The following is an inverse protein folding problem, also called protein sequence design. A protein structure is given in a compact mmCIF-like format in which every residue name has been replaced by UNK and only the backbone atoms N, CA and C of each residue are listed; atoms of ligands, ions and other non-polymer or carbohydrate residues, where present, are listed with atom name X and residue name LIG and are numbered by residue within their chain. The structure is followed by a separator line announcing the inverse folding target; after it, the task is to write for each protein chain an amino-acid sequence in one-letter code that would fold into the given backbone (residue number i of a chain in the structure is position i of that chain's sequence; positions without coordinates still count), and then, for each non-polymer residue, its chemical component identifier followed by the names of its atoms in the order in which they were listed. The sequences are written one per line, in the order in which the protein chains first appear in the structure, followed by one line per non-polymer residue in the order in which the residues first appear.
data_IF_192429754886
#
_entry.id   IF_192429754886
#
_cell.length_a   1.000
_cell.length_b   1.000
_cell.length_c   1.000
_cell.angle_alpha   90.00
_cell.angle_beta   90.00
_cell.angle_gamma   90.00
#
_symmetry.space_group_name_H-M   'P 1'
#
loop_
_entity.id
_entity.type
_entity.pdbx_description
1 polymer ?
#
# COMPACT_ATOMS: atom_id res chain seq x y z
N UNK A 1 -1.27 -19.30 -13.23
CA UNK A 1 -0.07 -18.60 -14.15
C UNK A 1 -0.47 -18.47 -15.36
N UNK A 2 -0.27 -16.94 -15.59
CA UNK A 2 -0.04 -16.68 -17.09
C UNK A 2 1.51 -16.86 -17.44
N UNK A 3 1.64 -17.76 -18.59
CA UNK A 3 2.68 -18.47 -19.03
C UNK A 3 3.18 -17.05 -19.68
N UNK A 4 4.47 -16.51 -19.42
CA UNK A 4 4.96 -15.80 -20.30
C UNK A 4 5.43 -16.37 -21.68
N UNK A 5 5.08 -15.50 -22.69
CA UNK A 5 4.63 -16.15 -23.94
C UNK A 5 6.54 -15.88 -24.88
N UNK A 6 7.45 -15.68 -23.83
CA UNK A 6 8.83 -15.37 -24.46
C UNK A 6 9.58 -16.82 -24.07
N UNK A 7 9.72 -17.16 -24.82
CA UNK A 7 10.05 -19.06 -24.80
C UNK A 7 11.60 -19.14 -24.41
N UNK A 8 12.42 -17.80 -23.44
CA UNK A 8 13.62 -17.54 -23.46
C UNK A 8 14.06 -16.85 -22.48
N UNK A 9 12.95 -16.70 -21.29
CA UNK A 9 13.72 -15.68 -20.26
C UNK A 9 14.28 -17.01 -19.03
N UNK A 10 15.65 -16.33 -19.41
CA UNK A 10 16.57 -17.08 -17.82
C UNK A 10 15.68 -16.97 -16.58
N UNK A 11 15.14 -15.61 -16.17
CA UNK A 11 14.88 -15.45 -14.92
C UNK A 11 14.17 -16.55 -14.53
N UNK A 12 14.01 -16.61 -12.94
CA UNK A 12 13.38 -17.83 -12.28
C UNK A 12 11.90 -17.19 -12.41
N UNK A 13 10.95 -17.91 -12.25
CA UNK A 13 9.75 -17.37 -11.97
C UNK A 13 9.23 -16.53 -10.75
N UNK A 14 9.73 -16.77 -10.08
CA UNK A 14 9.22 -16.02 -8.85
C UNK A 14 10.58 -14.83 -8.58
N UNK A 15 11.08 -14.72 -9.74
CA UNK A 15 12.01 -13.32 -9.38
C UNK A 15 11.60 -12.47 -10.85
N UNK A 16 10.29 -12.84 -11.39
CA UNK A 16 10.23 -12.02 -12.51
C UNK A 16 8.71 -10.84 -12.33
N UNK A 17 9.15 -9.91 -13.07
CA UNK A 17 8.68 -8.93 -11.84
C UNK A 17 6.78 -8.72 -12.26
N UNK A 18 6.88 -9.46 -13.35
CA UNK A 18 5.28 -9.63 -13.67
C UNK A 18 4.46 -10.67 -12.92
N UNK A 19 4.87 -11.51 -12.01
CA UNK A 19 5.01 -12.91 -11.00
C UNK A 19 4.56 -12.34 -10.02
N UNK A 20 5.64 -11.14 -9.25
CA UNK A 20 5.53 -10.57 -8.48
C UNK A 20 4.49 -9.71 -8.04
N UNK A 21 4.32 -9.15 -9.45
CA UNK A 21 2.45 -8.31 -9.47
C UNK A 21 1.57 -8.80 -9.31
N UNK A 22 1.18 -9.97 -9.97
CA UNK A 22 -0.07 -11.16 -9.68
C UNK A 22 0.14 -11.49 -8.40
N UNK A 23 1.50 -11.80 -8.19
CA UNK A 23 1.37 -12.29 -6.53
C UNK A 23 0.75 -11.29 -5.69
N UNK A 24 1.55 -10.12 -5.36
CA UNK A 24 1.27 -8.70 -4.85
C UNK A 24 -0.28 -8.65 -4.85
N UNK A 25 -1.01 -8.20 -6.50
CA UNK A 25 -2.51 -7.89 -6.62
C UNK A 25 -3.57 -8.96 -5.90
N UNK A 26 -3.01 -10.14 -5.84
CA UNK A 26 -3.60 -11.12 -5.42
C UNK A 26 -3.84 -11.24 -3.55
N UNK A 27 -2.69 -10.81 -3.10
CA UNK A 27 -2.76 -10.61 -2.11
C UNK A 27 -3.65 -9.83 -0.98
N UNK A 28 -3.88 -10.61 0.21
CA UNK A 28 -5.33 -9.99 1.06
C UNK A 28 -5.22 -8.61 0.73
N UNK A 29 -4.47 -7.73 1.61
CA UNK A 29 -4.55 -6.39 1.96
C UNK A 29 -3.95 -5.55 0.64
N UNK A 30 -3.23 -6.09 -0.62
CA UNK A 30 -3.40 -5.34 -1.56
C UNK A 30 -4.23 -5.26 -2.50
N UNK A 31 -5.23 -6.85 -2.99
CA UNK A 31 -6.20 -6.80 -3.50
C UNK A 31 -7.03 -5.71 -3.21
N UNK A 32 -7.65 -5.49 -2.17
CA UNK A 32 -8.53 -4.46 -1.97
C UNK A 32 -8.27 -3.00 -2.59
N UNK A 33 -6.97 -2.71 -2.91
CA UNK A 33 -7.08 -1.62 -3.32
C UNK A 33 -7.47 -0.88 -4.79
N UNK A 34 -7.27 -2.30 -5.34
CA UNK A 34 -7.97 -2.18 -6.86
C UNK A 34 -9.85 -2.68 -6.59
N UNK A 35 -10.40 -2.12 -5.90
CA UNK A 35 -11.82 -2.13 -6.01
C UNK A 35 -12.47 -0.98 -6.22
N UNK A 36 -13.66 -1.19 -6.08
CA UNK A 36 -14.44 0.09 -6.08
C UNK A 36 -14.39 1.44 -5.10
N UNK A 37 -14.20 2.51 -5.03
CA UNK A 37 -14.54 3.63 -4.02
C UNK A 37 -14.74 3.32 -2.56
N UNK A 38 -15.73 2.57 -2.67
CA UNK A 38 -17.03 2.38 -1.21
C UNK A 38 -16.27 1.24 -0.61
N UNK A 39 -15.84 0.55 -1.64
CA UNK A 39 -15.15 -0.86 -0.90
C UNK A 39 -13.89 -0.92 -0.32
N UNK A 40 -12.81 0.00 -1.05
CA UNK A 40 -12.03 0.35 -0.28
C UNK A 40 -12.00 1.01 0.56
N UNK A 41 -12.90 2.25 0.96
CA UNK A 41 -13.03 3.15 2.36
C UNK A 41 -13.59 2.37 3.44
N UNK A 42 -14.40 1.15 3.28
CA UNK A 42 -15.13 0.61 4.18
C UNK A 42 -13.60 -0.23 4.74
N UNK A 43 -13.17 -1.09 3.96
CA UNK A 43 -11.40 -1.55 4.28
C UNK A 43 -10.70 -0.50 5.17
N UNK A 44 -10.31 0.38 5.02
CA UNK A 44 -10.23 1.45 5.55
C UNK A 44 -11.10 1.96 7.09
N UNK A 45 -11.65 2.02 7.11
CA UNK A 45 -12.54 2.36 8.05
C UNK A 45 -12.82 0.80 9.54
N UNK A 46 -12.42 -0.49 8.35
CA UNK A 46 -12.55 -1.69 9.58
C UNK A 46 -11.50 -1.41 10.36
N UNK A 47 -10.16 -0.96 9.43
CA UNK A 47 -8.60 -0.80 9.97
C UNK A 47 -8.68 0.01 11.15
N UNK A 48 -9.23 0.83 10.69
CA UNK A 48 -9.50 2.34 12.00
C UNK A 48 -10.17 1.74 12.77
N UNK A 49 -11.07 1.46 12.44
CA UNK A 49 -12.26 0.32 13.97
C UNK A 49 -11.61 -0.23 14.77
N UNK A 50 -10.97 -1.31 14.45
CA UNK A 50 -9.78 -2.27 14.95
C UNK A 50 -8.58 -1.56 15.46
N UNK A 51 -8.35 -0.52 15.31
CA UNK A 51 -7.06 0.18 15.96
C UNK A 51 -7.62 1.05 17.05
N UNK A 52 -9.22 1.22 17.06
CA UNK A 52 -9.53 2.19 18.45
C UNK A 52 -9.24 0.81 19.59
N UNK A 53 -9.18 -0.48 19.72
CA UNK A 53 -9.14 -1.41 20.85
C UNK A 53 -7.93 -0.98 21.56
N UNK A 54 -6.89 -0.60 20.64
CA UNK A 54 -5.63 -0.17 21.28
C UNK A 54 -5.52 1.55 21.42
N UNK A 55 -6.27 2.29 21.00
CA UNK A 55 -5.85 3.68 20.86
C UNK A 55 -7.27 4.28 22.00
N UNK A 56 -8.20 3.38 22.11
CA UNK A 56 -8.98 3.99 23.24
C UNK A 56 -8.76 3.79 24.61
N UNK A 57 -8.24 2.55 24.86
CA UNK A 57 -7.77 2.41 26.20
C UNK A 57 -6.25 3.58 26.56
N UNK A 58 -5.75 4.08 25.71
CA UNK A 58 -3.95 4.61 25.91
C UNK A 58 -5.31 6.33 25.67
N UNK A 59 -6.00 6.59 24.73
CA UNK A 59 -6.85 7.51 25.28
C UNK A 59 -7.50 8.31 26.21
N UNK A 60 -8.37 6.80 26.72
CA UNK A 60 -9.23 7.40 27.79
C UNK A 60 -8.23 7.60 29.35
N UNK A 61 -7.13 6.61 29.15
CA UNK A 61 -6.14 6.90 30.23
C UNK A 61 -5.59 8.48 29.98
N UNK A 62 -5.19 9.17 29.50
CA UNK A 62 -4.80 10.50 29.32
C UNK A 62 -5.80 11.76 29.19
N UNK A 63 -7.45 11.19 28.61
CA UNK A 63 -8.82 12.11 28.93
C UNK A 63 -9.64 11.21 29.19
N UNK A 64 -9.76 11.50 30.40
CA UNK A 64 -11.61 10.33 31.01
C UNK A 64 -12.74 10.91 30.22
N UNK A 65 -13.29 10.12 29.92
CA UNK A 65 -14.50 10.04 29.10
C UNK A 65 -15.14 10.42 29.51
N UNK A 66 -15.80 11.03 30.99
CA UNK A 66 -16.80 11.22 31.66
C UNK A 66 -16.62 12.39 32.10
N UNK A 67 -15.22 13.81 31.22
CA UNK A 67 -15.02 14.83 32.22
C UNK A 67 -14.73 15.33 30.56
N UNK A 68 -13.81 14.70 29.69
CA UNK A 68 -13.40 15.18 28.65
C UNK A 68 -13.80 14.34 27.54
N UNK A 69 -14.88 14.15 27.45
CA UNK A 69 -14.98 13.22 25.87
C UNK A 69 -14.73 14.06 24.72
N UNK A 70 -14.78 15.06 24.50
CA UNK A 70 -13.96 16.11 23.14
C UNK A 70 -12.73 15.39 23.13
N UNK A 71 -11.82 15.66 24.05
CA UNK A 71 -10.83 15.63 23.88
C UNK A 71 -10.56 14.03 23.66
N UNK A 72 -11.02 13.23 24.61
CA UNK A 72 -11.11 11.68 24.46
C UNK A 72 -11.47 10.92 22.83
N UNK A 73 -12.00 11.63 22.51
CA UNK A 73 -12.98 11.13 20.92
C UNK A 73 -11.77 11.98 20.04
N UNK A 74 -11.37 12.80 19.95
CA UNK A 74 -9.97 13.51 19.18
C UNK A 74 -8.78 12.71 19.78
N UNK A 75 -8.54 12.42 20.61
CA UNK A 75 -7.09 11.83 20.66
C UNK A 75 -7.05 10.21 20.25
N UNK A 76 -7.87 9.45 20.83
CA UNK A 76 -8.79 8.16 20.30
C UNK A 76 -8.41 8.10 19.00
N UNK A 77 -9.11 8.84 17.94
CA UNK A 77 -9.40 8.89 16.23
C UNK A 77 -8.07 9.49 16.23
N UNK A 78 -7.28 10.26 16.72
CA UNK A 78 -6.13 10.49 16.06
C UNK A 78 -4.89 9.49 16.11
N UNK A 79 -4.96 8.44 17.20
CA UNK A 79 -4.33 7.15 17.69
C UNK A 79 -4.77 5.99 17.04
N UNK A 80 -6.28 6.25 16.64
CA UNK A 80 -6.51 5.18 15.70
C UNK A 80 -6.26 5.29 14.44
N UNK A 81 -5.67 6.59 13.79
CA UNK A 81 -5.36 6.46 12.45
C UNK A 81 -4.06 6.27 12.27
N UNK A 82 -3.12 6.17 13.54
CA UNK A 82 -1.75 5.59 13.10
C UNK A 82 -1.37 4.54 12.34
N UNK A 83 -2.84 3.25 12.72
CA UNK A 83 -2.85 1.83 12.45
C UNK A 83 -3.57 1.98 10.69
N UNK A 84 -3.98 3.12 10.27
CA UNK A 84 -4.67 3.08 9.01
C UNK A 84 -3.53 4.01 7.87
N UNK A 85 -2.49 4.61 8.77
CA UNK A 85 -1.55 5.59 7.70
C UNK A 85 -0.24 4.40 8.40
N UNK A 86 0.07 3.50 8.92
CA UNK A 86 1.12 2.20 8.72
C UNK A 86 0.81 1.38 7.48
N UNK A 87 -0.57 0.76 7.17
CA UNK A 87 -1.05 0.22 6.71
C UNK A 87 -1.26 0.60 5.15
N UNK A 88 -1.55 2.16 4.90
CA UNK A 88 -1.58 2.98 3.74
C UNK A 88 0.31 3.01 3.39
N UNK A 89 1.36 3.11 4.10
CA UNK A 89 3.02 3.09 4.01
C UNK A 89 2.97 2.04 3.88
N UNK A 90 2.75 0.41 4.14
CA UNK A 90 3.22 -0.79 3.98
C UNK A 90 2.30 -1.06 2.18
N UNK A 91 0.76 -0.73 1.76
CA UNK A 91 0.75 -1.01 0.45
C UNK A 91 1.35 0.17 -0.11
N UNK A 92 1.75 1.41 0.14
CA UNK A 92 2.48 2.27 -0.97
C UNK A 92 3.83 1.62 -1.56
N UNK A 93 4.29 1.27 -0.54
CA UNK A 93 5.74 0.73 -0.90
C UNK A 93 5.89 -0.67 -1.44
N UNK A 94 4.77 -1.36 -1.17
CA UNK A 94 4.61 -2.96 -2.01
C UNK A 94 4.34 -2.25 -3.34
N UNK A 95 2.92 -1.54 -3.50
CA UNK A 95 3.14 -0.94 -5.26
C UNK A 95 3.94 -0.22 -5.90
N UNK A 96 4.59 0.21 -4.90
CA UNK A 96 6.15 1.18 -5.27
C UNK A 96 7.37 0.57 -6.07
N UNK A 97 7.35 -0.60 -5.08
CA UNK A 97 8.43 -1.84 -5.34
C UNK A 97 8.65 -2.46 -6.89
N UNK A 98 6.74 -2.96 -6.95
CA UNK A 98 6.57 -3.62 -8.63
C UNK A 98 6.44 -2.77 -9.20
N UNK A 99 5.96 -1.38 -9.33
CA UNK A 99 6.41 -0.92 -10.31
C UNK A 99 7.63 -0.27 -10.51
N UNK A 100 8.68 -0.46 -9.94
CA UNK A 100 10.00 -0.02 -10.43
C UNK A 100 10.56 -1.16 -10.97
N UNK A 101 10.49 -2.74 -10.48
CA UNK A 101 10.42 -3.38 -11.22
C UNK A 101 10.13 -3.55 -12.13
N UNK A 102 8.75 -3.21 -12.59
CA UNK A 102 8.02 -3.36 -14.23
C UNK A 102 8.93 -2.54 -14.87
N UNK A 103 8.91 -1.27 -14.80
CA UNK A 103 9.56 -0.28 -15.12
C UNK A 103 11.02 -0.21 -15.42
N UNK A 104 11.98 -0.79 -14.43
CA UNK A 104 13.46 -0.89 -14.40
C UNK A 104 13.50 -1.45 -16.71
N UNK A 105 14.53 -1.61 -17.23
CA UNK A 105 14.81 -2.51 -18.39
C UNK A 105 15.77 -3.36 -17.80
N UNK A 106 16.19 -3.38 -16.88
CA UNK A 106 17.47 -4.58 -16.00
C UNK A 106 16.29 -5.30 -14.94
N UNK A 107 16.47 -6.60 -15.13
CA UNK A 107 16.01 -7.21 -13.77
C UNK A 107 17.29 -8.35 -13.46
N UNK A 108 17.84 -8.01 -12.09
CA UNK A 108 18.79 -8.39 -11.44
C UNK A 108 18.60 -10.18 -11.05
N UNK A 109 18.77 -10.85 -11.09
CA UNK A 109 18.47 -12.40 -10.84
C UNK A 109 19.32 -13.32 -10.55
N UNK A 110 19.14 -14.35 -9.29
CA UNK A 110 19.78 -15.54 -9.16
C UNK A 110 19.48 -16.85 -9.67
N UNK A 111 20.19 -17.42 -10.38
CA UNK A 111 19.79 -19.23 -10.45
C UNK A 111 20.38 -19.73 -9.16
N UNK A 112 19.52 -21.01 -8.97
CA UNK A 112 19.76 -21.78 -7.78
C UNK A 112 21.01 -22.74 -7.87
N UNK A 113 21.97 -21.53 -6.91
CA UNK A 113 23.47 -22.21 -6.72
C UNK A 113 24.42 -21.24 -5.69
N UNK A 114 25.66 -21.70 -6.26
CA UNK A 114 27.19 -21.03 -5.56
C UNK A 114 27.49 -19.80 -6.03
N UNK A 115 26.64 -19.69 -7.38
CA UNK A 115 27.24 -18.58 -8.52
C UNK A 115 26.67 -17.37 -8.61
N UNK A 116 27.37 -16.41 -8.65
CA UNK A 116 27.14 -14.50 -7.85
C UNK A 116 25.72 -14.62 -9.08
N UNK A 117 24.53 -13.60 -8.62
CA UNK A 117 23.33 -13.02 -9.44
C UNK A 117 23.67 -12.75 -10.87
N UNK A 118 22.86 -12.75 -11.54
CA UNK A 118 23.15 -11.99 -13.33
C UNK A 118 22.13 -10.78 -13.25
N UNK A 119 22.63 -10.38 -14.44
CA UNK A 119 21.79 -9.33 -14.61
C UNK A 119 21.06 -9.58 -16.22
N UNK A 120 19.84 -9.84 -16.25
CA UNK A 120 19.18 -9.94 -17.86
C UNK A 120 18.37 -8.33 -18.15
N UNK A 121 18.62 -8.20 -19.87
CA UNK A 121 18.38 -6.77 -20.11
C UNK A 121 17.04 -7.43 -20.72
N UNK A 122 15.94 -6.67 -20.30
CA UNK A 122 14.22 -6.69 -20.91
C UNK A 122 14.19 -6.94 -22.51
N UNK A 123 13.24 -7.17 -23.10
CA UNK A 123 13.39 -6.94 -24.89
C UNK A 123 11.94 -5.92 -24.57
N UNK A 124 11.89 -5.25 -25.96
CA UNK A 124 11.27 -4.53 -25.76
C UNK A 124 9.72 -4.80 -25.82
N UNK A 125 9.63 -5.97 -26.31
CA UNK A 125 8.05 -6.42 -25.92
C UNK A 125 7.75 -6.65 -24.73
N UNK A 126 9.11 -7.30 -23.91
CA UNK A 126 8.52 -7.28 -22.49
C UNK A 126 8.41 -5.66 -21.89
N UNK A 127 9.46 -5.02 -21.94
CA UNK A 127 9.49 -3.84 -21.55
C UNK A 127 7.93 -2.82 -21.90
N UNK A 128 7.70 -2.88 -22.90
CA UNK A 128 6.59 -2.20 -23.25
C UNK A 128 5.20 -2.62 -22.76
N UNK A 129 4.84 -4.07 -22.76
CA UNK A 129 4.31 -5.04 -21.85
C UNK A 129 4.02 -4.57 -20.20
N UNK A 130 5.09 -4.38 -19.72
CA UNK A 130 5.69 -4.09 -18.11
C UNK A 130 5.27 -2.56 -18.32
N UNK A 131 5.07 -1.54 -19.22
CA UNK A 131 4.94 -0.16 -18.84
C UNK A 131 3.32 -0.01 -19.31
N UNK A 132 2.79 -0.67 -19.87
CA UNK A 132 1.47 -0.65 -19.90
C UNK A 132 0.76 -0.96 -18.53
N UNK A 133 1.15 -2.26 -17.91
CA UNK A 133 0.76 -2.54 -16.98
C UNK A 133 0.70 -1.50 -15.76
N UNK A 134 1.95 -0.88 -15.49
CA UNK A 134 2.66 0.18 -14.61
C UNK A 134 1.43 1.00 -14.79
N UNK A 135 1.41 1.77 -15.95
CA UNK A 135 0.51 3.67 -16.84
C UNK A 135 -0.95 2.94 -16.50
N UNK A 136 -1.57 1.67 -16.79
CA UNK A 136 -3.33 1.54 -16.49
C UNK A 136 -3.26 0.64 -15.57
N UNK A 137 -2.61 -0.05 -14.58
CA UNK A 137 -3.20 -0.26 -13.40
C UNK A 137 -2.77 -0.15 -12.28
N UNK A 138 -1.07 0.13 -12.09
CA UNK A 138 -0.51 0.03 -10.95
C UNK A 138 -0.50 1.78 -10.48
N UNK A 139 -0.35 2.85 -11.34
CA UNK A 139 -0.37 4.27 -11.61
C UNK A 139 -1.99 4.88 -10.83
N UNK A 140 -3.02 4.16 -11.07
CA UNK A 140 -3.90 4.71 -10.50
C UNK A 140 -4.20 4.33 -9.18
N UNK A 141 -3.76 3.27 -8.83
CA UNK A 141 -3.44 2.50 -7.50
C UNK A 141 -2.45 3.66 -6.46
N UNK A 142 -1.86 3.86 -7.11
CA UNK A 142 -0.97 5.01 -6.53
C UNK A 142 -1.22 6.04 -6.16
N UNK A 143 -1.92 6.50 -7.30
CA UNK A 143 -2.44 8.22 -6.79
C UNK A 143 -3.82 8.04 -5.97
N UNK A 144 -4.57 7.26 -5.73
CA UNK A 144 -5.41 6.74 -4.99
C UNK A 144 -4.91 6.52 -3.57
N UNK A 145 -4.20 6.11 -3.26
CA UNK A 145 -3.23 6.33 -2.00
C UNK A 145 -2.60 7.49 -1.22
N UNK A 146 -2.32 8.07 -2.68
CA UNK A 146 -1.36 9.66 -2.19
C UNK A 146 -3.21 10.51 -1.84
N UNK A 147 -3.79 10.53 -2.61
CA UNK A 147 -5.22 11.18 -2.18
C UNK A 147 -5.91 11.10 -0.57
N UNK A 148 -5.70 9.49 -0.55
CA UNK A 148 -5.81 9.02 0.93
C UNK A 148 -5.03 9.64 1.75
N UNK A 149 -4.00 9.64 1.63
CA UNK A 149 -2.78 10.33 3.02
C UNK A 149 -2.93 12.28 2.59
N UNK A 150 -3.44 12.15 1.67
CA UNK A 150 -3.74 14.18 1.67
C UNK A 150 -5.32 14.15 2.37
N UNK A 151 -6.13 13.53 2.39
CA UNK A 151 -7.24 13.15 3.18
C UNK A 151 -6.87 13.21 4.63
N UNK A 152 -6.24 11.97 4.97
CA UNK A 152 -5.97 11.76 6.27
C UNK A 152 -5.08 13.12 7.20
N UNK A 153 -4.07 13.66 6.18
CA UNK A 153 -3.57 14.97 6.43
C UNK A 153 -4.60 16.29 6.90
N UNK A 154 -5.44 16.24 6.06
CA UNK A 154 -5.79 17.32 6.24
C UNK A 154 -6.72 17.04 7.18
N UNK A 155 -7.72 15.72 7.09
CA UNK A 155 -8.21 15.19 8.80
C UNK A 155 -7.58 15.43 9.82
N UNK A 156 -6.54 15.01 10.21
CA UNK A 156 -5.60 15.91 11.13
C UNK A 156 -5.17 16.93 11.97
N UNK A 157 -4.98 17.96 10.30
CA UNK A 157 -5.39 19.41 10.58
C UNK A 157 -6.72 19.94 10.92
N UNK A 158 -7.53 19.84 10.65
CA UNK A 158 -8.99 19.73 10.61
C UNK A 158 -8.93 19.21 12.48
N UNK A 159 -8.83 18.30 12.97
CA UNK A 159 -8.70 17.57 14.39
C UNK A 159 -7.65 18.85 14.87
N UNK A 160 -6.87 19.14 14.89
CA UNK A 160 -5.87 20.21 15.63
C UNK A 160 -6.80 21.23 15.81
N UNK A 161 -7.37 22.12 14.99
CA UNK A 161 -8.20 23.34 15.39
C UNK A 161 -9.35 22.63 16.32
N UNK A 162 -9.69 22.10 15.72
CA UNK A 162 -11.28 21.19 16.91
C UNK A 162 -10.65 21.13 17.82
N UNK A 163 -9.21 20.52 18.37
CA UNK A 163 -8.45 20.44 19.83
C UNK A 163 -8.52 21.69 20.01
N UNK A 164 -7.98 23.35 19.89
CA UNK A 164 -7.54 24.44 20.05
C UNK A 164 -8.54 24.90 20.68
N UNK A 165 -9.78 24.91 19.89
CA UNK A 165 -10.98 25.89 19.96
C UNK A 165 -12.23 25.05 21.33
N UNK A 166 -11.91 23.93 21.50
CA UNK A 166 -12.42 23.16 22.53
C UNK A 166 -11.91 22.71 23.95
#
# INVERSE_FOLDING_TARGET
MMKSSLANCPVPVDQQPLNEYEELKTSWLFRDCALNWREYATKLIWIWSLSWLVAGPVAAASFPPNKQLTHFLLCGAAGASVGVVLSLVRLYLGWLYVRDRLYSMTVFYEESGWYDGQTWIKPQEVLTRDRLIVTYEIKPILQRLQFTFTGLAGLFLIGTIVWHLF
#
